data_IF_792020582770
#
_entry.id   IF_792020582770
#
_cell.length_a   1.000
_cell.length_b   1.000
_cell.length_c   1.000
_cell.angle_alpha   90.00
_cell.angle_beta   90.00
_cell.angle_gamma   90.00
#
_symmetry.space_group_name_H-M   'P 1'
#
loop_
_entity.id
_entity.type
_entity.pdbx_description
1 polymer ?
#
# COMPACT_ATOMS: atom_id res chain seq x y z
N UNK A 1 14.44 46.24 33.70
CA UNK A 1 13.22 46.14 32.61
C UNK A 1 14.41 45.14 31.29
N UNK A 2 13.91 44.26 31.55
CA UNK A 2 12.62 43.09 30.48
C UNK A 2 12.85 43.96 29.40
N UNK A 3 13.20 43.00 27.60
CA UNK A 3 13.01 41.64 28.07
C UNK A 3 13.50 41.40 26.59
N UNK A 4 14.18 41.03 26.12
CA UNK A 4 14.30 40.42 24.64
C UNK A 4 13.23 39.31 24.18
N UNK A 5 11.87 39.18 23.28
CA UNK A 5 11.23 38.80 22.86
C UNK A 5 11.91 37.60 22.26
N UNK A 6 12.28 36.49 22.53
CA UNK A 6 13.19 35.41 22.00
C UNK A 6 11.85 34.92 20.79
N UNK A 7 11.31 35.40 19.72
CA UNK A 7 10.09 34.61 18.90
C UNK A 7 11.22 33.24 18.54
N UNK A 8 10.88 32.18 19.18
CA UNK A 8 10.44 30.80 19.11
C UNK A 8 9.66 30.42 18.03
N UNK A 9 10.92 30.73 16.69
CA UNK A 9 9.74 30.00 15.50
C UNK A 9 9.45 28.26 16.45
N UNK A 10 8.27 28.05 15.75
CA UNK A 10 8.26 26.40 16.22
C UNK A 10 8.55 26.05 14.97
N UNK A 11 9.97 25.67 14.96
CA UNK A 11 10.68 24.63 14.15
C UNK A 11 10.64 23.09 14.83
N UNK A 12 9.51 22.69 15.19
CA UNK A 12 9.08 21.62 15.35
C UNK A 12 8.15 20.49 14.77
N UNK A 13 8.76 20.07 13.25
CA UNK A 13 8.06 19.11 12.29
C UNK A 13 8.86 18.64 11.74
N UNK A 14 9.47 17.22 12.76
CA UNK A 14 10.12 16.21 11.83
C UNK A 14 9.20 15.34 11.32
N UNK A 15 8.57 15.81 9.57
CA UNK A 15 7.66 14.51 9.48
C UNK A 15 8.50 13.63 9.02
N UNK A 16 8.31 12.69 9.23
CA UNK A 16 8.82 10.96 9.16
C UNK A 16 8.14 10.77 7.49
N UNK A 17 9.12 11.01 6.45
CA UNK A 17 8.89 10.73 5.44
C UNK A 17 9.13 8.77 5.23
N UNK A 18 7.53 8.35 5.21
CA UNK A 18 7.33 6.81 5.13
C UNK A 18 8.12 6.31 3.35
N UNK A 19 7.52 7.25 2.49
CA UNK A 19 7.77 6.61 1.01
C UNK A 19 8.03 7.86 -0.05
N UNK A 20 8.57 7.75 -1.07
CA UNK A 20 8.41 8.66 -2.46
C UNK A 20 8.35 7.89 -3.27
N UNK A 21 7.22 8.52 -3.45
CA UNK A 21 6.45 7.92 -5.30
C UNK A 21 7.67 8.09 -6.72
N UNK A 22 7.08 6.55 -7.51
CA UNK A 22 8.42 6.66 -8.67
C UNK A 22 8.60 7.22 -9.51
N UNK A 23 7.49 8.42 -9.20
CA UNK A 23 7.77 9.66 -10.35
C UNK A 23 8.65 11.07 -9.77
N UNK A 24 8.36 10.84 -7.97
CA UNK A 24 8.67 11.95 -7.62
C UNK A 24 7.83 12.70 -7.25
N UNK A 25 6.55 12.51 -7.76
CA UNK A 25 5.52 13.64 -7.89
C UNK A 25 5.14 14.23 -6.26
N UNK A 26 4.67 13.21 -5.33
CA UNK A 26 4.23 12.79 -4.15
C UNK A 26 5.12 12.29 -2.96
N UNK A 27 5.65 12.44 -2.10
CA UNK A 27 5.63 11.61 -0.94
C UNK A 27 4.85 11.31 0.52
N UNK A 28 4.97 9.88 1.03
CA UNK A 28 3.97 9.73 2.15
C UNK A 28 4.86 9.80 3.56
N UNK A 29 4.17 11.02 4.50
CA UNK A 29 4.33 11.10 5.50
C UNK A 29 3.78 10.95 6.75
N UNK A 30 4.33 10.65 7.83
CA UNK A 30 3.39 10.68 8.91
C UNK A 30 3.57 11.46 10.04
N UNK A 31 2.24 11.71 9.92
CA UNK A 31 1.89 12.98 10.80
C UNK A 31 2.40 13.26 12.25
N UNK A 32 2.62 14.35 12.24
CA UNK A 32 3.80 14.76 13.86
C UNK A 32 3.00 14.02 15.41
N UNK A 33 1.93 14.65 14.98
CA UNK A 33 0.76 14.45 16.51
C UNK A 33 -0.18 13.65 16.47
N UNK A 34 -1.30 13.49 15.18
CA UNK A 34 -2.68 12.51 14.44
C UNK A 34 -2.07 10.97 14.16
N UNK A 35 -1.22 10.60 14.25
CA UNK A 35 -0.46 9.39 13.53
C UNK A 35 -1.24 9.33 12.33
N UNK A 36 -1.44 9.87 11.23
CA UNK A 36 -2.09 9.94 10.28
C UNK A 36 -0.91 10.04 8.73
N UNK A 37 -1.43 9.45 8.08
CA UNK A 37 -0.30 9.41 6.66
C UNK A 37 -1.20 10.73 6.13
N UNK A 38 0.12 11.21 5.63
CA UNK A 38 0.17 12.14 4.85
C UNK A 38 0.43 12.36 3.15
N UNK A 39 -0.51 12.49 2.40
CA UNK A 39 -0.01 12.10 0.82
C UNK A 39 0.43 14.14 0.68
N UNK A 40 2.06 14.21 0.39
CA UNK A 40 2.34 15.02 0.83
C UNK A 40 2.53 15.64 -0.70
N UNK A 41 3.07 16.73 -1.81
CA UNK A 41 3.25 17.33 -3.03
C UNK A 41 5.02 17.73 -3.23
N UNK A 42 5.35 16.74 -3.79
CA UNK A 42 6.54 17.05 -3.96
C UNK A 42 7.23 18.14 -4.44
N UNK A 43 6.21 19.24 -5.11
CA UNK A 43 6.32 20.24 -5.86
C UNK A 43 6.49 21.90 -4.36
N UNK A 44 5.28 21.25 -3.78
CA UNK A 44 5.13 22.43 -2.56
C UNK A 44 4.21 21.88 -1.50
N UNK A 45 5.35 21.01 -0.33
CA UNK A 45 5.01 20.54 0.82
C UNK A 45 3.95 21.09 1.52
N UNK A 46 3.48 22.23 1.42
CA UNK A 46 2.06 22.88 2.35
C UNK A 46 0.55 22.18 1.90
N UNK A 47 1.17 21.62 0.36
CA UNK A 47 -0.41 21.00 -0.52
C UNK A 47 -0.52 19.57 0.39
N UNK A 48 -0.52 19.34 1.46
CA UNK A 48 -0.52 17.70 2.03
C UNK A 48 -2.62 17.31 2.08
N UNK A 49 -2.88 16.08 1.73
CA UNK A 49 -3.78 15.55 1.88
C UNK A 49 -3.79 14.00 2.68
N UNK A 50 -4.69 14.11 3.92
CA UNK A 50 -4.80 12.93 4.92
C UNK A 50 -5.33 11.65 4.09
N UNK A 51 -4.09 10.89 3.91
CA UNK A 51 -4.71 9.63 3.29
C UNK A 51 -5.69 8.86 4.38
N UNK A 52 -6.85 8.47 4.10
CA UNK A 52 -8.05 7.88 4.84
C UNK A 52 -7.67 6.70 5.60
N UNK A 53 -6.98 6.43 6.42
CA UNK A 53 -6.26 5.52 7.10
C UNK A 53 -6.32 5.22 8.57
N UNK A 54 -6.25 3.58 9.03
CA UNK A 54 -5.73 3.69 10.11
C UNK A 54 -4.47 4.49 10.91
N UNK A 55 -4.29 4.07 12.22
CA UNK A 55 -2.86 5.07 12.78
C UNK A 55 -1.59 4.84 12.20
N UNK A 56 -0.93 5.82 11.67
CA UNK A 56 0.39 4.94 10.54
C UNK A 56 1.63 4.76 11.97
N UNK A 57 1.24 4.12 13.36
CA UNK A 57 2.12 3.97 13.88
C UNK A 57 2.80 2.27 13.58
N UNK A 58 2.39 1.81 12.83
CA UNK A 58 2.72 0.59 12.01
C UNK A 58 2.92 0.69 10.79
N UNK A 59 2.74 1.59 10.22
CA UNK A 59 3.03 1.75 8.26
C UNK A 59 5.07 2.11 8.76
N UNK A 60 5.62 1.43 7.87
CA UNK A 60 6.66 1.19 7.67
C UNK A 60 6.91 1.66 5.91
N UNK A 61 8.04 2.11 5.92
CA UNK A 61 8.50 2.42 4.34
C UNK A 61 8.06 0.95 3.43
N UNK A 62 8.29 -0.16 4.07
CA UNK A 62 8.19 -1.78 3.25
C UNK A 62 6.91 -1.77 2.97
N UNK A 63 5.76 -1.18 3.86
CA UNK A 63 4.34 -1.62 3.50
C UNK A 63 3.97 -0.51 2.43
N UNK A 64 4.29 0.16 1.76
CA UNK A 64 4.18 1.42 0.96
C UNK A 64 4.51 0.90 -0.24
N UNK A 65 3.58 0.86 -1.59
CA UNK A 65 3.95 0.88 -2.69
C UNK A 65 3.26 1.42 -3.76
N UNK A 66 3.80 2.01 -4.63
CA UNK A 66 2.77 3.08 -6.08
C UNK A 66 3.12 1.88 -7.44
N UNK A 67 2.12 1.93 -7.94
CA UNK A 67 2.36 1.85 -9.06
C UNK A 67 3.38 2.80 -10.33
N UNK A 68 4.22 2.00 -11.36
CA UNK A 68 5.28 3.07 -11.61
C UNK A 68 4.66 4.02 -12.78
N UNK A 69 3.07 4.12 -12.69
CA UNK A 69 2.09 5.52 -13.43
C UNK A 69 1.70 6.20 -12.27
N UNK A 70 1.68 5.85 -11.10
CA UNK A 70 1.17 6.93 -9.80
C UNK A 70 -0.28 6.58 -9.80
N UNK A 71 -1.06 5.54 -10.33
CA UNK A 71 -1.99 5.67 -10.64
C UNK A 71 -2.79 4.62 -9.11
N UNK A 72 -2.08 3.69 -8.28
CA UNK A 72 -2.20 3.21 -7.74
C UNK A 72 -0.90 2.76 -6.40
N UNK A 73 -1.58 3.17 -5.36
CA UNK A 73 -1.14 2.68 -3.59
C UNK A 73 -1.46 1.63 -3.45
N UNK A 74 -0.84 1.13 -2.98
CA UNK A 74 -0.50 -0.20 -1.69
C UNK A 74 -0.06 0.35 -0.43
N UNK A 75 -0.78 0.47 0.40
CA UNK A 75 -0.32 0.79 2.16
C UNK A 75 -1.01 -0.39 3.02
N UNK A 76 0.39 -1.59 3.57
CA UNK A 76 -0.44 -2.57 4.10
C UNK A 76 -1.24 -3.42 3.41
N UNK A 77 -2.75 -3.49 4.01
CA UNK A 77 -3.13 -4.19 2.94
C UNK A 77 -4.82 -3.99 2.19
N UNK A 78 -4.27 -2.37 1.95
CA UNK A 78 -5.45 -1.66 1.31
C UNK A 78 -4.79 -1.29 0.01
N UNK A 79 -5.59 -1.21 -1.29
CA UNK A 79 -5.52 -0.65 -2.43
C UNK A 79 -5.89 0.54 -2.30
N UNK A 80 -5.76 1.85 -2.78
CA UNK A 80 -5.78 3.15 -2.78
C UNK A 80 -5.97 3.35 -4.75
N UNK A 81 -6.73 3.96 -4.99
CA UNK A 81 -6.95 4.37 -6.42
C UNK A 81 -6.62 6.32 -6.18
N UNK A 82 -5.84 6.36 -6.99
CA UNK A 82 -5.65 7.91 -7.50
C UNK A 82 -6.48 8.52 -8.25
N UNK A 83 -7.17 9.53 -7.31
CA UNK A 83 -8.21 10.25 -8.15
C UNK A 83 -7.40 11.78 -8.62
N UNK A 84 -7.18 12.18 -8.00
CA UNK A 84 -6.10 14.17 -8.68
C UNK A 84 -4.67 13.72 -8.01
N UNK A 85 -4.16 14.81 -8.09
CA UNK A 85 -2.51 15.00 -7.71
C UNK A 85 -2.50 14.39 -6.05
N UNK A 86 -2.99 14.74 -5.73
CA UNK A 86 -2.95 14.43 -3.85
C UNK A 86 -4.18 13.51 -3.66
N UNK A 87 -5.16 13.42 -4.15
CA UNK A 87 -6.30 12.65 -3.31
C UNK A 87 -6.34 10.99 -4.02
N UNK A 88 -5.92 10.06 -2.93
CA UNK A 88 -6.43 8.49 -2.91
C UNK A 88 -7.25 8.29 -2.14
N UNK A 89 -7.91 7.05 -3.46
CA UNK A 89 -9.77 6.66 -2.26
C UNK A 89 -9.34 5.56 -2.47
N UNK A 90 -9.77 4.81 -1.08
CA UNK A 90 -9.86 3.44 -0.81
C UNK A 90 -10.92 2.42 -2.10
N UNK A 91 -10.02 1.78 -3.09
CA UNK A 91 -10.70 1.10 -4.42
C UNK A 91 -12.00 0.32 -3.69
N UNK A 92 -13.14 0.50 -4.21
CA UNK A 92 -14.32 0.59 -4.10
C UNK A 92 -14.85 0.76 -2.85
N UNK A 93 -14.14 0.55 -1.98
CA UNK A 93 -14.68 0.63 -0.60
C UNK A 93 -13.37 0.00 0.72
N UNK A 94 -13.24 0.95 1.73
CA UNK A 94 -12.36 0.31 2.57
C UNK A 94 -12.36 -1.08 2.66
N UNK A 95 -11.41 -1.77 3.53
CA UNK A 95 -11.29 -2.96 3.47
C UNK A 95 -11.57 -4.29 2.16
N UNK A 96 -12.11 -4.05 1.12
CA UNK A 96 -12.40 -4.58 0.09
C UNK A 96 -11.17 -5.60 -0.42
N UNK A 97 -10.05 -4.64 -0.39
CA UNK A 97 -8.59 -5.23 -0.73
C UNK A 97 -8.54 -6.71 0.09
N UNK A 98 -8.51 -6.20 1.21
CA UNK A 98 -8.15 -7.16 1.95
C UNK A 98 -9.14 -8.44 2.34
N UNK A 99 -10.45 -7.83 2.21
CA UNK A 99 -11.36 -9.13 2.12
C UNK A 99 -11.06 -10.12 0.97
N UNK A 100 -10.65 -9.56 -0.41
CA UNK A 100 -10.72 -10.25 -1.79
C UNK A 100 -9.51 -10.94 -1.62
N UNK A 101 -8.01 -10.51 -1.16
CA UNK A 101 -7.08 -11.50 -0.61
C UNK A 101 -7.50 -12.48 0.21
N UNK A 102 -8.05 -12.45 1.55
CA UNK A 102 -7.94 -13.47 2.48
C UNK A 102 -9.19 -14.40 1.82
N UNK A 103 -10.09 -13.99 1.28
CA UNK A 103 -10.84 -15.14 0.15
C UNK A 103 -10.25 -15.51 -0.66
N UNK A 104 -9.40 -15.32 -1.42
CA UNK A 104 -8.25 -15.93 -2.72
C UNK A 104 -7.00 -16.75 -1.80
N UNK A 105 -6.44 -16.29 -0.56
CA UNK A 105 -6.04 -16.93 -0.12
C UNK A 105 -6.56 -18.43 0.72
N UNK A 106 -7.60 -18.25 0.84
CA UNK A 106 -8.47 -19.56 1.60
C UNK A 106 -8.86 -20.31 0.72
N UNK A 107 -9.28 -19.93 -0.17
CA UNK A 107 -10.34 -20.96 -1.51
C UNK A 107 -8.22 -21.87 -2.37
N UNK A 108 -7.54 -20.74 -2.47
CA UNK A 108 -7.06 -21.19 -3.56
C UNK A 108 -4.99 -21.85 -2.89
N UNK A 109 -5.15 -21.14 -1.94
CA UNK A 109 -3.49 -21.75 -1.22
C UNK A 109 -3.95 -22.47 0.20
N UNK A 110 -5.16 -22.45 0.54
CA UNK A 110 -5.55 -23.45 1.68
C UNK A 110 -4.52 -23.60 2.78
N UNK A 111 -4.09 -22.51 3.74
CA UNK A 111 -3.04 -22.56 3.96
C UNK A 111 -3.45 -23.30 5.69
N UNK A 112 -2.85 -24.01 6.23
CA UNK A 112 -3.39 -24.82 7.53
C UNK A 112 -3.33 -23.74 8.57
N UNK A 113 -2.92 -22.50 8.78
CA UNK A 113 -3.15 -21.19 9.64
C UNK A 113 -3.73 -19.67 9.01
N UNK A 114 -4.54 -18.99 9.58
CA UNK A 114 -4.59 -17.62 9.05
C UNK A 114 -3.77 -16.68 9.83
N UNK A 115 -2.74 -17.14 10.49
CA UNK A 115 -1.01 -16.44 10.99
C UNK A 115 -0.42 -16.45 9.68
N UNK A 116 -0.60 -15.20 8.47
CA UNK A 116 0.18 -15.29 7.65
C UNK A 116 0.89 -13.45 7.57
N UNK A 117 1.86 -13.56 7.30
CA UNK A 117 2.51 -11.82 6.66
C UNK A 117 2.29 -11.57 5.41
N UNK A 118 1.59 -10.36 5.26
CA UNK A 118 1.60 -9.85 3.54
C UNK A 118 3.09 -8.79 3.55
N UNK A 119 3.67 -9.06 2.15
CA UNK A 119 4.04 -8.03 1.77
C UNK A 119 3.76 -7.76 0.20
N UNK A 120 3.65 -6.19 0.51
CA UNK A 120 3.85 -5.40 -1.44
C UNK A 120 5.00 -5.90 -1.80
N UNK A 121 5.64 -6.61 -2.95
CA UNK A 121 6.77 -7.06 -3.69
C UNK A 121 7.44 -5.63 -5.00
N UNK A 122 5.92 -5.58 -5.02
CA UNK A 122 6.34 -4.56 -6.55
C UNK A 122 5.26 -4.49 -7.48
N UNK A 123 5.15 -4.11 -8.66
CA UNK A 123 4.29 -3.71 -9.20
C UNK A 123 4.77 -3.86 -10.63
N UNK A 124 4.52 -4.79 -11.63
CA UNK A 124 5.02 -4.76 -13.13
C UNK A 124 4.80 -3.65 -13.62
N UNK A 125 5.84 -3.84 -14.53
CA UNK A 125 6.32 -2.42 -15.40
C UNK A 125 5.49 -1.80 -16.53
N UNK A 126 4.31 -2.66 -16.38
CA UNK A 126 2.85 -1.61 -17.53
C UNK A 126 2.06 -1.54 -16.16
N UNK A 127 2.24 -1.12 -14.80
CA UNK A 127 1.36 -0.81 -13.72
C UNK A 127 -0.01 -2.00 -13.81
N UNK A 128 0.36 -2.86 -14.50
CA UNK A 128 -1.17 -3.84 -13.94
C UNK A 128 -1.22 -5.12 -13.31
N UNK A 129 -0.04 -5.42 -12.27
CA UNK A 129 -0.36 -6.08 -11.90
C UNK A 129 0.79 -5.77 -10.72
N UNK A 130 0.15 -6.12 -9.25
CA UNK A 130 0.63 -5.89 -7.77
C UNK A 130 1.41 -7.56 -7.79
N UNK A 131 2.36 -7.51 -7.32
CA UNK A 131 2.93 -8.80 -6.59
C UNK A 131 2.89 -9.13 -5.17
N UNK A 132 2.42 -9.86 -4.39
CA UNK A 132 1.96 -9.79 -3.04
C UNK A 132 2.88 -11.04 -2.98
N UNK A 133 3.44 -11.11 -2.11
CA UNK A 133 4.45 -12.02 -0.83
C UNK A 133 3.67 -12.77 -0.16
N UNK A 134 3.44 -13.49 0.34
CA UNK A 134 2.42 -14.25 1.69
C UNK A 134 3.21 -15.26 2.68
N UNK A 135 3.94 -14.82 3.31
CA UNK A 135 4.72 -15.85 4.41
C UNK A 135 3.74 -16.43 5.91
N UNK A 136 4.15 -17.68 5.99
CA UNK A 136 3.38 -18.27 6.93
C UNK A 136 4.66 -19.12 8.07
N UNK A 137 5.14 -18.41 9.18
CA UNK A 137 6.54 -18.45 9.76
C UNK A 137 7.17 -19.88 10.18
N UNK A 138 5.90 -20.36 9.88
CA UNK A 138 5.84 -22.29 10.48
C UNK A 138 5.53 -23.33 9.44
N UNK A 139 5.12 -22.74 8.32
CA UNK A 139 4.48 -23.47 6.92
C UNK A 139 5.13 -23.15 4.95
N UNK A 140 5.81 -22.24 5.70
CA UNK A 140 6.53 -21.78 4.13
C UNK A 140 5.87 -20.28 3.71
N UNK A 141 5.85 -20.45 2.47
CA UNK A 141 5.62 -19.10 1.74
C UNK A 141 4.72 -19.10 0.44
N UNK A 142 4.12 -18.16 -0.20
CA UNK A 142 3.14 -18.12 -1.69
C UNK A 142 3.36 -16.89 -2.40
N UNK A 143 3.42 -17.17 -3.40
CA UNK A 143 3.60 -15.70 -4.34
C UNK A 143 2.19 -15.60 -4.85
N UNK A 144 1.66 -14.34 -5.00
CA UNK A 144 0.28 -14.33 -5.98
C UNK A 144 0.44 -12.65 -6.41
N UNK A 145 -0.75 -12.73 -7.66
CA UNK A 145 -0.50 -10.88 -8.00
C UNK A 145 -2.16 -10.94 -8.22
N UNK A 146 -2.23 -9.56 -7.31
CA UNK A 146 -3.40 -8.48 -7.75
C UNK A 146 -3.30 -7.98 -8.99
N UNK A 147 -4.25 -8.25 -10.27
CA UNK A 147 -4.65 -7.99 -11.71
C UNK A 147 -5.52 -6.65 -11.40
N UNK A 148 -4.89 -4.94 -11.51
CA UNK A 148 -5.96 -3.96 -11.55
C UNK A 148 -6.68 -3.74 -13.13
N UNK A 149 -6.38 -4.46 -13.68
CA UNK A 149 -7.46 -4.42 -15.20
C UNK A 149 -8.45 -5.29 -14.53
N UNK A 150 -8.16 -6.67 -14.25
CA UNK A 150 -9.27 -7.65 -14.04
C UNK A 150 -10.29 -7.57 -12.77
N UNK A 151 -9.22 -7.10 -11.89
CA UNK A 151 -9.70 -6.82 -10.25
C UNK A 151 -9.64 -8.18 -9.43
N UNK A 152 -9.02 -8.84 -9.99
CA UNK A 152 -8.93 -10.29 -9.81
C UNK A 152 -7.35 -10.85 -9.05
N UNK A 153 -6.98 -11.78 -8.43
CA UNK A 153 -5.96 -12.27 -7.80
C UNK A 153 -5.56 -13.71 -8.47
N UNK A 154 -4.54 -13.98 -9.09
CA UNK A 154 -4.24 -14.82 -10.05
C UNK A 154 -2.39 -15.44 -9.26
N UNK A 155 -2.31 -16.94 -9.56
CA UNK A 155 -1.40 -17.60 -8.55
C UNK A 155 -0.03 -17.38 -9.81
N UNK A 156 1.37 -16.50 -8.91
CA UNK A 156 2.57 -17.20 -9.67
C UNK A 156 2.27 -18.27 -10.27
N UNK A 157 2.58 -18.64 -11.79
CA UNK A 157 2.75 -19.59 -12.59
C UNK A 157 1.58 -20.23 -13.00
N UNK A 158 0.62 -19.90 -13.52
CA UNK A 158 -0.39 -19.94 -14.22
C UNK A 158 -0.24 -21.54 -15.39
N UNK A 159 0.31 -22.27 -14.98
CA UNK A 159 -0.40 -23.68 -16.30
C UNK A 159 -2.22 -23.70 -15.63
N UNK A 160 -2.49 -24.06 -17.03
CA UNK A 160 -4.12 -24.04 -16.72
C UNK A 160 -4.25 -25.30 -15.93
N UNK A 161 -5.48 -25.66 -15.13
CA UNK A 161 -5.83 -26.96 -15.13
C UNK A 161 -6.39 -27.50 -16.00
N UNK A 162 -5.29 -29.04 -16.51
CA UNK A 162 -5.74 -29.88 -17.63
C UNK A 162 -6.75 -30.61 -17.88
N UNK A 163 -7.95 -29.47 -18.49
CA UNK A 163 -9.38 -30.64 -18.86
C UNK A 163 -9.18 -31.32 -19.32
N UNK A 164 -9.60 -32.44 -18.80
CA UNK A 164 -9.92 -33.66 -19.52
C UNK A 164 -8.90 -34.45 -20.38
N UNK A 165 -8.38 -35.88 -19.95
CA UNK A 165 -8.71 -37.10 -20.48
C UNK A 165 -9.20 -37.98 -20.18
N UNK A 166 -10.24 -38.19 -20.18
CA UNK A 166 -11.25 -38.83 -20.56
C UNK A 166 -10.08 -40.34 -20.95
N UNK A 167 -9.85 -41.13 -20.68
CA UNK A 167 -10.09 -43.31 -21.19
C UNK A 167 -9.72 -43.73 -19.90
#
# INVERSE_FOLDING_TARGET
MQGQDTKESPTAKSDVVLYESPKGSYRLEKGPNDHSVWVVSAKNPSQRRALSTEPADYISSEDCVASPDEKWLVMREELFQKIDALNFVAFKKKGWFKSKLYDYVDKNIKPETRHWILSAEGWSSDSSRLEIGITWPDSGEAQIFFNARTNEFERLGGAEPNADSSK
#
